data_IF_891408432162
#
_entry.id   IF_891408432162
#
_cell.length_a   1.000
_cell.length_b   1.000
_cell.length_c   1.000
_cell.angle_alpha   90.00
_cell.angle_beta   90.00
_cell.angle_gamma   90.00
#
_symmetry.space_group_name_H-M   'P 1'
#
loop_
_entity.id
_entity.type
_entity.pdbx_description
1 polymer ?
#
# COMPACT_ATOMS: atom_id res chain seq x y z
N UNK A 1 -4.36 -1.38 -13.54
CA UNK A 1 -2.88 -0.77 -13.66
C UNK A 1 -3.51 0.38 -12.46
N UNK A 2 -2.49 1.04 -12.00
CA UNK A 2 -2.81 1.89 -10.97
C UNK A 2 -2.27 3.63 -11.80
N UNK A 3 -3.30 4.64 -11.26
CA UNK A 3 -3.48 5.33 -11.92
C UNK A 3 -1.88 6.51 -11.74
N UNK A 4 -1.16 6.79 -12.64
CA UNK A 4 -0.07 8.09 -12.41
C UNK A 4 -0.24 8.92 -11.79
N UNK A 5 0.25 8.54 -10.37
CA UNK A 5 0.53 9.98 -9.77
C UNK A 5 0.05 9.74 -8.00
N UNK A 6 -0.17 8.11 -7.64
CA UNK A 6 -0.43 8.19 -6.41
C UNK A 6 1.38 6.72 -5.78
N UNK A 7 1.68 6.92 -5.66
CA UNK A 7 2.84 6.17 -5.20
C UNK A 7 3.06 6.36 -3.94
N UNK A 8 3.37 5.69 -2.78
CA UNK A 8 4.45 5.58 -1.95
C UNK A 8 5.70 6.21 -2.16
N UNK A 9 6.83 7.21 -1.43
CA UNK A 9 7.71 7.61 -1.72
C UNK A 9 8.85 7.32 -0.92
N UNK A 10 8.20 6.63 0.08
CA UNK A 10 9.23 5.87 1.53
C UNK A 10 9.62 4.67 1.18
N UNK A 11 11.32 4.92 0.45
CA UNK A 11 12.06 4.01 0.52
C UNK A 11 12.56 3.32 1.77
N UNK A 12 13.14 1.60 1.88
CA UNK A 12 13.86 1.10 2.89
C UNK A 12 14.99 2.28 3.50
N UNK A 13 15.48 2.08 4.72
CA UNK A 13 16.55 2.96 5.15
C UNK A 13 17.34 1.76 5.39
N UNK A 14 17.62 0.78 5.36
CA UNK A 14 18.62 -0.86 5.65
C UNK A 14 19.42 -0.72 4.17
N UNK A 15 19.26 0.17 3.13
CA UNK A 15 19.60 -0.68 2.00
C UNK A 15 19.21 -1.34 1.25
N UNK A 16 18.39 -1.90 1.10
CA UNK A 16 17.08 -3.03 0.17
C UNK A 16 16.71 -2.20 -1.12
N UNK A 17 17.32 -1.36 -1.11
CA UNK A 17 16.11 0.02 -1.82
C UNK A 17 14.56 -0.64 -1.52
N UNK A 18 13.73 -1.19 -0.88
CA UNK A 18 12.40 -1.51 -1.46
C UNK A 18 11.52 -0.61 -0.97
N UNK A 19 10.34 -0.34 -1.39
CA UNK A 19 9.57 0.31 -1.72
C UNK A 19 7.91 -0.57 -2.43
N UNK A 20 6.79 0.21 -1.71
CA UNK A 20 5.60 -0.37 -2.44
C UNK A 20 5.32 0.72 -3.85
N UNK A 21 5.54 -0.21 -4.99
CA UNK A 21 5.33 0.42 -6.20
C UNK A 21 3.76 0.43 -6.90
N UNK A 22 3.16 -1.30 -6.61
CA UNK A 22 2.55 -1.24 -6.96
C UNK A 22 0.56 -1.51 -6.42
N UNK A 23 -0.48 -0.89 -6.67
CA UNK A 23 -1.84 -1.00 -6.31
C UNK A 23 -1.97 -2.39 -5.75
N UNK A 24 -2.54 -2.84 -4.69
CA UNK A 24 -3.14 -3.76 -3.97
C UNK A 24 -3.45 -3.67 -2.47
N UNK A 25 -4.17 -4.58 -2.07
CA UNK A 25 -4.24 -5.05 -0.56
C UNK A 25 -3.22 -5.14 0.34
N UNK A 26 -2.98 -4.06 1.14
CA UNK A 26 -1.91 -4.22 2.25
C UNK A 26 -2.83 -4.10 3.68
N UNK A 27 -1.74 -4.70 4.58
CA UNK A 27 -2.14 -5.29 5.47
C UNK A 27 -1.00 -4.54 6.68
N UNK A 28 -1.54 -3.44 7.35
CA UNK A 28 -0.55 -2.99 8.47
C UNK A 28 -0.61 -4.16 10.18
N UNK A 29 0.77 -4.43 10.09
CA UNK A 29 0.86 -4.89 11.93
C UNK A 29 1.76 -4.18 12.40
N UNK A 30 1.28 -4.21 13.60
CA UNK A 30 2.05 -3.24 14.84
C UNK A 30 1.90 -4.56 15.81
N UNK A 31 3.70 -4.15 15.89
CA UNK A 31 4.37 -5.40 17.61
C UNK A 31 5.32 -4.13 17.97
N UNK A 32 5.55 -4.81 19.46
CA UNK A 32 6.65 -4.25 20.18
C UNK A 32 8.28 -4.22 20.04
N UNK A 33 8.41 -3.89 20.57
CA UNK A 33 10.22 -4.38 20.00
C UNK A 33 10.98 -6.07 20.55
N UNK A 34 10.97 -7.05 20.13
CA UNK A 34 11.11 -8.27 19.92
C UNK A 34 9.91 -9.08 19.88
N UNK A 35 8.95 -8.58 19.00
CA UNK A 35 8.14 -9.44 18.33
C UNK A 35 8.09 -9.10 17.02
N UNK A 36 8.99 -9.96 16.46
CA UNK A 36 8.91 -9.99 14.99
C UNK A 36 8.99 -10.86 13.65
N UNK A 37 8.49 -10.25 12.54
CA UNK A 37 7.57 -11.03 11.49
C UNK A 37 8.02 -12.18 10.90
N UNK A 38 8.05 -13.41 11.53
CA UNK A 38 8.16 -14.76 10.37
C UNK A 38 7.50 -15.15 9.32
N UNK A 39 8.58 -15.74 8.38
CA UNK A 39 7.77 -16.56 7.63
C UNK A 39 8.71 -17.87 7.69
N UNK A 40 7.87 -19.01 6.83
CA UNK A 40 8.34 -20.49 6.87
C UNK A 40 10.20 -20.45 6.77
N UNK A 41 10.53 -19.50 6.10
CA UNK A 41 12.01 -19.66 5.93
C UNK A 41 13.21 -18.79 7.11
N UNK A 42 11.70 -18.14 8.13
CA UNK A 42 12.71 -17.82 9.46
C UNK A 42 12.06 -16.51 9.57
N UNK A 43 13.10 -15.48 10.48
CA UNK A 43 12.95 -13.53 10.29
C UNK A 43 12.50 -13.12 8.83
N UNK A 44 11.52 -12.35 8.83
CA UNK A 44 11.36 -12.03 7.40
C UNK A 44 12.65 -10.36 7.29
N UNK A 45 12.90 -9.62 8.11
CA UNK A 45 13.79 -8.57 8.66
C UNK A 45 14.83 -8.83 9.60
N UNK A 46 16.13 -8.38 9.03
CA UNK A 46 17.39 -8.60 9.60
C UNK A 46 17.69 -6.76 10.29
N UNK A 47 16.66 -6.39 11.33
CA UNK A 47 17.03 -5.04 11.67
C UNK A 47 18.48 -5.06 12.45
N UNK A 48 19.30 -3.98 11.92
CA UNK A 48 20.35 -3.65 12.85
C UNK A 48 20.35 -2.24 13.89
N UNK A 49 19.63 -1.54 13.44
CA UNK A 49 19.04 -0.21 14.11
C UNK A 49 17.74 -0.38 14.63
N UNK A 50 17.71 0.11 15.78
CA UNK A 50 16.26 0.62 16.66
C UNK A 50 15.23 1.65 15.26
N UNK A 51 15.72 2.38 14.96
CA UNK A 51 14.86 3.42 13.68
C UNK A 51 15.22 3.18 12.61
N UNK A 52 15.74 1.61 12.28
CA UNK A 52 15.43 1.60 10.78
C UNK A 52 13.84 1.71 10.00
N UNK A 53 13.89 1.40 8.72
CA UNK A 53 13.01 1.33 7.80
C UNK A 53 13.25 0.20 7.24
N UNK A 54 12.96 -1.28 7.29
CA UNK A 54 13.81 -2.16 6.49
C UNK A 54 12.94 -3.00 5.65
N UNK A 55 12.92 -3.44 4.72
CA UNK A 55 12.51 -4.46 3.24
C UNK A 55 13.35 -5.66 3.81
N UNK A 56 11.70 -6.92 3.43
CA UNK A 56 12.29 -7.91 3.57
C UNK A 56 13.61 -8.86 3.46
N UNK A 57 14.96 -8.45 4.51
CA UNK A 57 16.02 -8.57 3.92
C UNK A 57 16.81 -10.12 5.11
N UNK A 58 15.44 -10.43 5.76
CA UNK A 58 16.03 -11.47 6.78
C UNK A 58 15.56 -12.40 5.66
N UNK A 59 16.37 -13.86 6.46
CA UNK A 59 16.57 -14.87 5.62
C UNK A 59 14.79 -15.96 5.58
N UNK A 60 13.70 -15.61 6.24
CA UNK A 60 12.29 -15.59 5.55
C UNK A 60 11.67 -14.55 4.81
N UNK A 61 13.02 -13.32 4.19
CA UNK A 61 11.99 -12.17 3.70
C UNK A 61 11.25 -12.34 2.14
N UNK A 62 11.32 -13.64 1.61
CA UNK A 62 11.02 -13.96 -0.02
C UNK A 62 9.65 -14.54 0.51
N UNK A 63 9.42 -15.17 1.61
CA UNK A 63 8.47 -16.15 1.65
C UNK A 63 7.22 -15.41 2.64
N UNK A 64 5.97 -15.76 2.34
CA UNK A 64 4.91 -15.32 3.00
C UNK A 64 5.20 -15.06 4.48
N UNK A 65 4.47 -14.08 5.41
CA UNK A 65 3.97 -13.95 6.68
C UNK A 65 3.40 -15.41 7.29
N UNK A 66 4.04 -15.63 8.52
CA UNK A 66 3.19 -16.38 8.57
C UNK A 66 2.68 -16.76 10.37
N UNK A 67 3.28 -15.83 10.88
CA UNK A 67 3.50 -15.34 12.31
C UNK A 67 4.37 -14.51 13.05
N UNK A 68 4.58 -14.18 14.43
CA UNK A 68 5.39 -13.59 15.02
C UNK A 68 6.74 -14.65 15.79
N UNK A 69 7.54 -14.05 16.23
CA UNK A 69 8.37 -15.19 16.73
C UNK A 69 8.56 -15.17 18.28
N UNK A 70 7.37 -14.32 18.88
CA UNK A 70 7.12 -14.13 19.97
C UNK A 70 5.93 -12.75 20.21
N UNK A 71 5.17 -12.99 21.20
CA UNK A 71 4.07 -11.85 22.01
C UNK A 71 4.77 -10.90 22.02
N UNK A 72 4.26 -9.91 21.33
CA UNK A 72 4.33 -8.10 21.18
C UNK A 72 3.81 -7.30 22.53
N UNK A 73 4.11 -6.51 22.56
CA UNK A 73 4.10 -5.43 24.10
C UNK A 73 2.62 -4.64 23.20
N UNK A 74 1.32 -4.52 23.66
CA UNK A 74 0.36 -3.53 23.42
C UNK A 74 0.42 -2.54 23.86
N UNK A 75 -0.47 -1.23 23.24
CA UNK A 75 -0.89 0.13 23.91
C UNK A 75 -2.07 0.43 22.74
N UNK A 76 -1.90 1.86 23.29
CA UNK A 76 -2.90 3.10 22.53
C UNK A 76 -2.24 3.24 21.44
N UNK A 77 -2.91 2.87 20.10
CA UNK A 77 -1.78 4.01 18.68
C UNK A 77 -2.97 4.52 17.76
N UNK A 78 -2.79 5.23 17.33
CA UNK A 78 -3.83 6.19 16.16
C UNK A 78 -3.22 6.26 14.80
N UNK A 79 -4.01 5.35 14.30
CA UNK A 79 -3.00 4.92 12.46
C UNK A 79 -3.67 6.30 11.64
N UNK A 80 -2.83 7.08 11.01
CA UNK A 80 -3.74 8.18 10.36
C UNK A 80 -3.21 7.79 8.62
N UNK A 81 -4.01 7.49 7.57
CA UNK A 81 -3.77 6.89 6.70
C UNK A 81 -4.25 8.74 6.31
N UNK A 82 -2.99 8.65 4.84
CA UNK A 82 -3.30 9.67 3.94
C UNK A 82 -3.40 9.34 2.38
N UNK A 83 -4.21 9.93 1.42
CA UNK A 83 -4.36 8.84 0.33
C UNK A 83 -5.03 9.52 -0.33
N UNK A 84 -4.60 9.63 -2.22
CA UNK A 84 -5.88 10.52 -2.61
C UNK A 84 -7.22 9.36 -3.03
N UNK A 85 -8.43 9.41 -2.57
CA UNK A 85 -9.44 8.95 -3.38
C UNK A 85 -9.72 10.01 -4.78
N UNK A 86 -10.68 8.78 -5.30
CA UNK A 86 -10.92 9.81 -6.84
C UNK A 86 -10.16 10.26 -7.59
N UNK A 87 -9.92 9.23 -8.88
CA UNK A 87 -9.33 9.12 -10.03
C UNK A 87 -10.72 8.95 -10.90
N UNK A 88 -11.56 10.19 -11.03
CA UNK A 88 -12.67 9.92 -11.73
C UNK A 88 -12.49 9.04 -13.19
N UNK A 89 -13.46 8.03 -13.25
CA UNK A 89 -13.09 6.99 -14.52
C UNK A 89 -13.27 7.55 -15.50
N UNK A 90 -12.02 7.59 -16.66
CA UNK A 90 -12.19 8.63 -18.19
C UNK A 90 -13.53 8.34 -18.71
N UNK A 91 -14.88 7.42 -18.68
CA UNK A 91 -15.76 7.48 -18.92
C UNK A 91 -16.26 8.52 -18.36
N UNK A 92 -16.38 8.85 -16.80
CA UNK A 92 -17.66 9.75 -16.54
C UNK A 92 -18.01 10.95 -16.82
N UNK A 93 -16.99 11.64 -18.01
CA UNK A 93 -16.87 13.15 -18.93
C UNK A 93 -17.59 12.75 -20.13
N UNK A 94 -18.25 11.49 -20.52
CA UNK A 94 -19.00 11.70 -21.40
C UNK A 94 -20.23 10.60 -21.02
N UNK A 95 -21.32 10.94 -21.34
CA UNK A 95 -21.77 12.20 -22.46
C UNK A 95 -23.13 13.49 -22.11
N UNK A 96 -22.74 14.47 -21.54
CA UNK A 96 -23.76 15.48 -21.86
C UNK A 96 -23.87 16.30 -23.00
N UNK A 97 -22.59 15.73 -23.91
CA UNK A 97 -23.16 16.42 -25.31
C UNK A 97 -24.35 15.70 -26.32
N UNK A 98 -24.72 14.56 -25.98
CA UNK A 98 -25.77 13.67 -26.61
C UNK A 98 -27.12 14.05 -26.51
N UNK A 99 -27.39 15.07 -25.93
CA UNK A 99 -28.89 15.79 -25.54
C UNK A 99 -29.24 16.91 -26.12
N UNK A 100 -27.88 17.31 -26.84
CA UNK A 100 -27.89 18.90 -27.26
C UNK A 100 -27.90 18.86 -28.76
N UNK A 101 -28.09 17.51 -29.07
CA UNK A 101 -28.14 16.93 -30.98
C UNK A 101 -29.69 16.85 -31.41
N UNK A 102 -30.00 16.15 -30.29
CA UNK A 102 -31.60 15.37 -30.42
C UNK A 102 -32.66 16.40 -30.84
N UNK A 103 -32.72 17.85 -30.40
CA UNK A 103 -33.63 18.60 -30.17
C UNK A 103 -34.07 19.34 -31.36
N UNK A 104 -33.66 19.15 -32.61
CA UNK A 104 -33.86 19.88 -33.82
C UNK A 104 -34.09 19.37 -35.27
N UNK A 105 -35.25 18.76 -35.25
CA UNK A 105 -35.78 18.04 -36.54
C UNK A 105 -37.44 17.06 -36.15
N UNK A 106 -38.66 17.90 -36.66
CA UNK A 106 -39.13 18.14 -37.74
C UNK A 106 -40.33 18.97 -37.29
N UNK A 107 -40.23 20.38 -37.43
CA UNK A 107 -41.88 20.80 -37.95
C UNK A 107 -41.92 20.66 -39.76
N UNK A 108 -42.93 20.09 -40.07
CA UNK A 108 -44.02 20.19 -40.97
C UNK A 108 -45.19 19.75 -40.65
#
# INVERSE_FOLDING_TARGET
PGEPGSTFTNIATDGTPVQITTPGEYIIGISGVGSMPTSGGGAIYDILDPIEVSGPDGPGGASPHTGWDADGAFGSYTIRIFGAEFIPAPAAIAPLGVWLGAGRRRRI
#
